data_IF_343292549245
#
_entry.id   IF_343292549245
#
_cell.length_a   1.000
_cell.length_b   1.000
_cell.length_c   1.000
_cell.angle_alpha   90.00
_cell.angle_beta   90.00
_cell.angle_gamma   90.00
#
_symmetry.space_group_name_H-M   'P 1'
#
loop_
_entity.id
_entity.type
_entity.pdbx_description
1 polymer ?
#
# COMPACT_ATOMS: atom_id res chain seq x y z
N UNK A 1 9.65 -21.15 11.33
CA UNK A 1 9.06 -20.11 11.51
C UNK A 1 9.82 -19.15 10.71
N UNK A 2 9.13 -18.62 9.74
CA UNK A 2 9.84 -17.98 9.08
C UNK A 2 9.24 -16.08 9.33
N UNK A 3 10.80 -15.78 9.60
CA UNK A 3 10.82 -14.27 9.80
C UNK A 3 10.31 -12.89 8.52
N UNK A 4 8.99 -12.65 8.37
CA UNK A 4 8.53 -12.09 7.62
C UNK A 4 9.12 -10.61 8.02
N UNK A 5 10.47 -10.19 7.18
CA UNK A 5 10.99 -8.84 7.36
C UNK A 5 9.52 -8.13 6.51
N UNK A 6 8.68 -7.72 7.16
CA UNK A 6 8.24 -6.55 6.88
C UNK A 6 8.78 -5.04 5.99
N UNK A 7 9.33 -5.56 4.97
CA UNK A 7 9.93 -4.20 4.12
C UNK A 7 9.04 -3.25 3.70
N UNK A 8 8.82 -1.99 4.31
CA UNK A 8 7.92 -1.17 4.13
C UNK A 8 8.40 0.01 2.75
N UNK A 9 8.28 -0.56 1.38
CA UNK A 9 8.11 -0.45 0.52
C UNK A 9 7.34 1.14 0.04
N UNK A 10 7.74 2.30 0.32
CA UNK A 10 7.51 3.58 -0.16
C UNK A 10 8.49 3.57 -1.47
N UNK A 11 7.65 4.06 -2.65
CA UNK A 11 8.41 3.76 -3.47
C UNK A 11 9.76 5.33 -3.59
N UNK A 12 10.83 5.75 -3.68
CA UNK A 12 11.71 6.59 -3.66
C UNK A 12 11.11 7.80 -4.16
N UNK A 13 10.59 7.86 -4.93
CA UNK A 13 9.73 9.12 -5.70
C UNK A 13 8.12 9.31 -4.89
N UNK A 14 7.28 8.60 -4.36
CA UNK A 14 6.51 9.37 -3.50
C UNK A 14 7.45 9.74 -2.04
N UNK A 15 8.29 9.04 -1.55
CA UNK A 15 8.95 9.58 -0.14
C UNK A 15 9.64 11.26 -0.12
N UNK A 16 10.13 10.94 -1.69
CA UNK A 16 10.24 12.76 -1.74
C UNK A 16 8.56 13.70 -1.73
N UNK A 17 7.86 13.43 -2.99
CA UNK A 17 6.80 13.94 -2.35
C UNK A 17 6.16 14.41 -1.20
N UNK A 18 6.24 13.15 -0.23
CA UNK A 18 5.94 13.01 1.20
C UNK A 18 6.65 13.96 1.47
N UNK A 19 7.75 13.92 1.65
CA UNK A 19 8.94 14.93 2.32
C UNK A 19 8.74 16.33 1.75
N UNK A 20 8.62 16.98 0.71
CA UNK A 20 7.99 17.85 0.11
C UNK A 20 6.32 18.61 1.10
N UNK A 21 5.39 17.30 0.89
CA UNK A 21 4.30 18.47 2.18
C UNK A 21 4.31 18.58 3.23
N UNK A 22 5.52 17.83 3.76
CA UNK A 22 5.49 18.02 5.30
C UNK A 22 6.94 19.01 5.46
N UNK A 23 7.62 19.29 4.20
CA UNK A 23 8.51 20.68 4.74
C UNK A 23 7.63 21.89 4.29
N UNK A 24 6.22 22.06 3.80
CA UNK A 24 5.53 23.25 3.80
C UNK A 24 4.99 23.46 5.68
N UNK A 25 6.03 24.03 6.06
CA UNK A 25 5.98 24.21 7.78
C UNK A 25 5.11 24.66 8.06
N UNK A 26 3.94 25.25 7.76
CA UNK A 26 2.68 25.77 8.12
C UNK A 26 1.50 25.30 8.73
N UNK A 27 1.07 23.96 8.51
CA UNK A 27 -0.17 23.33 9.18
C UNK A 27 0.12 22.00 9.84
N UNK A 28 0.80 21.41 10.04
CA UNK A 28 0.56 20.13 10.86
C UNK A 28 1.57 20.13 11.40
N UNK A 29 1.09 20.75 13.01
CA UNK A 29 1.03 20.46 14.70
C UNK A 29 1.42 18.77 14.68
N UNK A 30 2.37 18.19 14.68
CA UNK A 30 2.55 16.76 14.89
C UNK A 30 2.50 16.26 16.18
N UNK A 31 3.59 17.62 17.01
CA UNK A 31 3.42 17.05 18.45
C UNK A 31 1.80 17.36 18.92
N UNK A 32 0.69 17.98 18.58
CA UNK A 32 -0.56 17.63 18.52
C UNK A 32 -1.35 17.02 18.87
N UNK A 33 -0.58 15.86 17.06
CA UNK A 33 -1.22 14.57 16.84
C UNK A 33 -0.51 13.37 17.48
N UNK A 34 0.66 13.76 18.15
CA UNK A 34 1.33 12.62 19.20
C UNK A 34 0.78 12.99 20.42
N UNK A 35 0.33 14.15 21.19
CA UNK A 35 -0.54 14.08 22.02
C UNK A 35 -1.55 13.84 22.42
N UNK A 36 -2.52 14.13 21.18
CA UNK A 36 -4.05 13.23 20.83
C UNK A 36 -3.90 11.65 20.85
N UNK A 37 -3.07 11.26 20.35
CA UNK A 37 -2.77 9.50 20.32
C UNK A 37 -2.53 9.38 21.19
N UNK A 38 -1.63 9.66 22.18
CA UNK A 38 -1.23 8.77 23.23
C UNK A 38 -2.47 9.33 24.58
N UNK A 39 -3.48 10.10 24.39
CA UNK A 39 -4.46 10.33 25.02
C UNK A 39 -5.39 9.08 24.86
N UNK A 40 -5.47 8.52 23.36
CA UNK A 40 -6.42 7.79 23.18
C UNK A 40 -5.76 6.35 23.17
N UNK A 41 -4.74 6.18 23.39
CA UNK A 41 -3.88 4.71 23.57
C UNK A 41 -4.23 4.62 25.36
N UNK A 42 -3.82 5.68 26.17
CA UNK A 42 -3.99 5.73 27.48
C UNK A 42 -2.28 5.20 27.80
N UNK A 43 -1.67 5.91 26.62
CA UNK A 43 0.00 6.15 27.05
C UNK A 43 0.43 7.45 27.50
N UNK A 44 1.49 7.52 28.60
CA UNK A 44 2.01 8.28 29.03
C UNK A 44 3.80 8.31 28.20
N UNK A 45 3.82 10.14 28.24
CA UNK A 45 5.11 10.05 27.46
C UNK A 45 6.30 8.78 28.02
N UNK A 46 6.39 8.38 29.22
CA UNK A 46 7.18 7.68 29.38
C UNK A 46 7.52 6.17 28.71
N UNK A 47 5.97 5.94 28.49
CA UNK A 47 5.77 4.58 27.83
C UNK A 47 5.75 4.66 26.39
N UNK A 48 6.10 5.81 25.62
CA UNK A 48 6.05 5.51 24.45
C UNK A 48 7.85 5.85 24.07
N UNK A 49 8.24 6.47 25.40
CA UNK A 49 9.78 6.68 25.32
C UNK A 49 10.62 5.30 25.98
N UNK A 50 10.03 4.34 26.31
CA UNK A 50 10.19 3.19 26.81
C UNK A 50 10.25 2.30 25.68
N UNK A 51 8.95 2.24 24.64
CA UNK A 51 8.23 1.17 23.15
C UNK A 51 9.51 2.06 22.13
N UNK A 52 10.08 3.15 22.62
CA UNK A 52 10.81 3.62 21.51
C UNK A 52 12.17 3.60 21.68
N UNK A 53 12.72 3.01 23.16
CA UNK A 53 14.24 3.21 23.10
C UNK A 53 14.98 4.41 23.52
N UNK A 54 13.82 5.37 23.47
CA UNK A 54 14.88 6.84 24.18
C UNK A 54 14.04 7.58 25.23
N UNK A 55 14.91 8.83 25.51
CA UNK A 55 14.33 9.49 26.96
C UNK A 55 13.09 10.20 26.77
N UNK A 56 12.59 10.13 28.10
CA UNK A 56 11.18 11.15 28.12
C UNK A 56 11.17 12.03 27.59
N UNK A 57 12.31 13.19 27.97
CA UNK A 57 12.59 14.45 27.70
C UNK A 57 12.67 14.43 26.33
N UNK A 58 12.87 13.48 25.20
CA UNK A 58 13.17 13.62 24.22
C UNK A 58 11.63 13.14 23.21
N UNK A 59 11.06 12.61 23.88
CA UNK A 59 9.06 12.85 23.64
C UNK A 59 8.77 13.99 23.85
N UNK A 60 9.12 14.70 24.87
CA UNK A 60 8.37 16.16 25.31
C UNK A 60 8.77 16.92 24.21
N UNK A 61 10.17 16.75 23.83
CA UNK A 61 10.51 18.00 22.84
C UNK A 61 9.92 17.41 21.28
N UNK A 62 9.78 16.16 20.87
CA UNK A 62 8.41 15.60 19.87
C UNK A 62 6.93 16.34 19.93
N UNK A 63 6.74 15.93 21.02
CA UNK A 63 5.01 16.73 21.52
C UNK A 63 5.16 18.11 21.49
N UNK A 64 6.44 18.53 21.91
CA UNK A 64 6.29 20.89 21.89
C UNK A 64 6.79 21.02 20.55
N UNK A 65 6.58 20.49 19.65
CA UNK A 65 7.31 20.59 17.98
C UNK A 65 8.71 21.40 18.26
N UNK A 66 9.40 21.24 19.07
CA UNK A 66 10.37 21.56 19.42
C UNK A 66 11.47 21.30 18.64
N UNK A 67 11.69 19.62 18.33
CA UNK A 67 12.32 18.68 17.58
C UNK A 67 12.23 18.46 16.58
N UNK A 68 12.45 18.55 15.05
CA UNK A 68 12.12 17.68 13.80
C UNK A 68 12.88 16.03 13.77
N UNK A 69 11.96 15.19 13.94
CA UNK A 69 11.88 13.47 13.99
C UNK A 69 12.86 13.34 12.69
N UNK A 70 13.70 12.97 12.16
CA UNK A 70 14.11 11.82 11.41
C UNK A 70 13.14 11.14 10.63
N UNK A 71 13.14 10.93 9.44
CA UNK A 71 12.12 10.41 8.70
C UNK A 71 11.50 9.12 9.70
N UNK A 72 12.72 8.14 9.67
CA UNK A 72 13.02 6.74 10.18
C UNK A 72 11.82 7.00 11.82
N UNK A 73 12.80 7.84 12.52
CA UNK A 73 11.76 7.82 14.03
C UNK A 73 10.48 8.24 14.01
N UNK A 74 10.07 9.50 12.94
CA UNK A 74 8.61 9.51 12.72
C UNK A 74 8.32 8.26 12.21
N UNK A 75 8.32 7.88 11.35
CA UNK A 75 7.58 6.61 10.81
C UNK A 75 7.80 5.30 11.95
N UNK A 76 8.67 5.14 13.20
CA UNK A 76 8.24 4.28 13.77
C UNK A 76 7.08 4.79 15.34
N UNK A 77 7.28 6.05 14.67
CA UNK A 77 6.43 6.54 16.09
C UNK A 77 5.26 6.85 15.53
N UNK A 78 4.53 7.45 13.92
CA UNK A 78 3.48 6.70 13.11
C UNK A 78 3.27 5.30 13.75
N UNK A 79 3.75 4.11 13.49
CA UNK A 79 3.47 2.97 13.89
C UNK A 79 2.91 2.17 15.18
N UNK A 80 3.71 2.64 16.22
CA UNK A 80 3.74 2.91 17.70
C UNK A 80 2.82 3.28 18.37
N UNK A 81 2.24 4.77 17.21
CA UNK A 81 0.75 5.04 17.75
C UNK A 81 0.09 4.94 17.12
N UNK A 82 0.06 4.31 16.14
CA UNK A 82 -1.02 3.77 15.19
C UNK A 82 -1.85 4.83 14.47
N UNK A 83 -1.41 6.41 14.56
CA UNK A 83 -1.67 7.28 13.76
C UNK A 83 -2.04 7.87 12.04
N UNK A 84 -1.52 6.62 11.45
CA UNK A 84 -1.52 7.37 9.89
C UNK A 84 -2.96 7.72 9.43
N UNK A 85 -3.71 7.38 10.24
CA UNK A 85 -5.10 7.84 9.91
C UNK A 85 -5.00 9.34 10.64
N UNK A 86 -4.66 9.71 11.41
CA UNK A 86 -4.42 11.10 11.83
C UNK A 86 -3.72 11.94 10.96
N UNK A 87 -2.95 11.75 10.76
CA UNK A 87 -1.52 12.53 9.75
C UNK A 87 -1.93 12.53 8.26
N UNK A 88 -2.21 11.48 7.76
CA UNK A 88 -3.23 11.38 6.71
C UNK A 88 -4.57 10.80 6.52
N UNK A 89 -5.52 11.70 6.47
CA UNK A 89 -6.88 11.39 6.83
C UNK A 89 -7.73 10.57 5.50
N UNK A 90 -7.32 11.02 4.43
CA UNK A 90 -7.96 10.30 3.30
C UNK A 90 -7.09 8.85 2.76
N UNK A 91 -6.02 8.52 4.00
CA UNK A 91 -5.03 7.33 3.74
C UNK A 91 -6.02 6.09 4.51
N UNK A 92 -6.50 5.29 3.12
CA UNK A 92 -6.61 4.02 3.93
C UNK A 92 -5.59 2.56 4.41
N UNK A 93 -5.41 2.51 6.15
CA UNK A 93 -4.90 1.54 5.58
C UNK A 93 -4.79 -0.08 4.96
N UNK A 94 -4.49 -0.19 3.75
CA UNK A 94 -4.76 -1.01 3.19
C UNK A 94 -4.08 -2.71 3.97
N UNK A 95 -4.71 -3.35 4.28
CA UNK A 95 -4.38 -4.72 4.41
C UNK A 95 -4.04 -5.21 3.39
N UNK A 96 -2.97 -4.92 3.64
CA UNK A 96 -2.40 -5.38 2.46
C UNK A 96 -2.29 -6.91 1.85
N UNK A 97 -2.10 -7.90 2.91
CA UNK A 97 -2.25 -9.21 2.88
C UNK A 97 -3.45 -9.66 2.28
N UNK A 98 -5.35 -9.17 2.79
CA UNK A 98 -5.84 -9.60 1.81
C UNK A 98 -6.21 -9.08 0.72
N UNK A 99 -5.91 -7.92 0.75
CA UNK A 99 -5.73 -7.13 -0.25
C UNK A 99 -4.78 -7.54 -1.46
N UNK A 100 -3.63 -8.02 -0.93
CA UNK A 100 -2.97 -8.65 -2.53
C UNK A 100 -3.69 -9.95 -2.75
N UNK A 101 -3.88 -10.87 -1.72
CA UNK A 101 -4.38 -12.28 -2.15
C UNK A 101 -5.75 -11.79 -3.31
N UNK A 102 -6.73 -11.08 -3.27
CA UNK A 102 -7.72 -10.25 -3.69
C UNK A 102 -7.50 -9.78 -5.11
N UNK A 103 -6.48 -9.37 -4.90
CA UNK A 103 -5.59 -8.25 -5.95
C UNK A 103 -5.06 -9.57 -7.39
N UNK A 104 -4.55 -10.73 -6.31
CA UNK A 104 -3.62 -12.28 -7.43
C UNK A 104 -4.86 -12.77 -8.23
N UNK A 105 -6.41 -13.11 -6.99
CA UNK A 105 -7.13 -13.79 -7.99
C UNK A 105 -7.68 -12.83 -9.18
N UNK A 106 -8.13 -11.15 -9.04
CA UNK A 106 -8.71 -10.51 -9.80
C UNK A 106 -7.87 -10.39 -10.95
N UNK A 107 -6.21 -10.80 -11.27
CA UNK A 107 -5.31 -10.85 -11.92
C UNK A 107 -5.39 -12.04 -12.71
N UNK A 108 -5.91 -13.10 -12.40
CA UNK A 108 -6.15 -14.47 -12.68
C UNK A 108 -7.83 -14.12 -13.26
N UNK A 109 -8.34 -14.03 -12.65
CA UNK A 109 -10.08 -13.57 -13.13
C UNK A 109 -9.84 -12.39 -14.60
N UNK A 110 -8.91 -11.35 -14.83
CA UNK A 110 -8.84 -10.81 -16.03
C UNK A 110 -8.96 -11.81 -17.16
N UNK A 111 -7.29 -12.67 -17.00
CA UNK A 111 -6.69 -13.30 -17.71
C UNK A 111 -8.27 -14.42 -18.00
N UNK A 112 -9.22 -15.08 -17.22
CA UNK A 112 -9.69 -15.88 -17.75
C UNK A 112 -11.26 -15.68 -18.23
N UNK A 113 -11.77 -14.47 -17.86
CA UNK A 113 -12.46 -13.62 -18.31
C UNK A 113 -12.30 -13.20 -20.21
N UNK A 114 -10.78 -12.95 -20.58
CA UNK A 114 -10.13 -13.08 -21.72
C UNK A 114 -9.81 -14.53 -22.41
N UNK A 115 -10.27 -15.47 -21.68
CA UNK A 115 -9.85 -16.58 -22.48
C UNK A 115 -8.34 -16.58 -23.16
N UNK A 116 -7.65 -16.14 -22.20
CA UNK A 116 -6.11 -16.19 -22.40
C UNK A 116 -5.81 -17.51 -22.03
N UNK A 117 -4.56 -18.18 -22.24
CA UNK A 117 -2.93 -18.67 -21.58
C UNK A 117 -2.40 -17.66 -21.09
N UNK A 118 -1.51 -18.66 -20.04
CA UNK A 118 -0.49 -17.64 -19.11
C UNK A 118 0.21 -16.99 -20.36
N UNK A 119 0.76 -17.84 -21.42
CA UNK A 119 1.58 -17.05 -21.83
C UNK A 119 1.31 -16.11 -22.56
N UNK A 120 0.15 -16.07 -23.49
CA UNK A 120 -0.32 -15.29 -24.09
C UNK A 120 -0.65 -14.07 -23.22
N UNK A 121 -1.31 -14.17 -22.36
CA UNK A 121 -1.36 -13.03 -21.28
C UNK A 121 0.24 -12.44 -20.80
N UNK A 122 0.50 -12.75 -20.19
CA UNK A 122 2.40 -12.15 -20.11
C UNK A 122 3.07 -11.71 -21.18
N UNK A 123 2.49 -11.93 -22.56
CA UNK A 123 3.21 -11.24 -23.59
C UNK A 123 2.47 -10.45 -24.09
N UNK A 124 1.00 -10.24 -23.21
CA UNK A 124 0.30 -8.79 -23.91
C UNK A 124 0.83 -8.16 -22.96
N UNK A 125 0.75 -8.70 -21.53
CA UNK A 125 1.09 -7.19 -20.21
C UNK A 125 2.61 -7.00 -20.59
N UNK A 126 3.83 -7.59 -21.06
CA UNK A 126 5.16 -7.42 -21.33
C UNK A 126 5.60 -7.87 -19.94
N UNK A 127 5.09 -9.17 -19.50
CA UNK A 127 5.31 -9.30 -18.06
C UNK A 127 5.92 -11.07 -18.57
N UNK A 128 7.09 -11.31 -17.86
CA UNK A 128 7.53 -12.74 -17.62
C UNK A 128 6.61 -13.67 -17.42
N UNK A 129 6.27 -14.65 -18.36
CA UNK A 129 5.25 -15.81 -17.47
C UNK A 129 5.65 -16.42 -16.52
N UNK A 130 6.33 -16.49 -15.95
CA UNK A 130 6.49 -17.26 -14.09
C UNK A 130 6.45 -15.95 -13.10
N UNK A 131 6.32 -14.91 -13.56
CA UNK A 131 6.07 -13.62 -12.98
C UNK A 131 4.50 -13.32 -12.45
N UNK A 132 3.72 -13.85 -13.65
CA UNK A 132 2.22 -14.14 -13.98
C UNK A 132 2.01 -15.61 -12.79
N UNK A 133 2.65 -16.53 -13.32
CA UNK A 133 2.80 -17.63 -12.65
C UNK A 133 2.58 -17.86 -11.27
N UNK A 134 3.49 -16.77 -10.24
CA UNK A 134 3.48 -16.70 -8.80
C UNK A 134 3.15 -15.91 -8.61
N UNK A 135 1.80 -14.46 -9.24
CA UNK A 135 1.23 -13.80 -8.78
C UNK A 135 -0.04 -14.80 -8.53
N UNK A 136 -0.57 -15.68 -9.48
CA UNK A 136 -1.64 -16.48 -9.26
C UNK A 136 -1.31 -17.58 -8.68
N UNK A 137 -0.48 -18.25 -8.38
CA UNK A 137 -0.48 -18.71 -7.30
C UNK A 137 -0.63 -18.49 -5.98
N UNK A 138 0.11 -16.85 -5.75
CA UNK A 138 0.01 -16.34 -4.16
C UNK A 138 -1.86 -16.61 -4.32
N UNK A 139 -2.62 -15.78 -5.50
CA UNK A 139 -3.89 -15.53 -4.93
C UNK A 139 -4.53 -17.17 -4.42
N UNK A 140 -3.86 -17.95 -4.45
CA UNK A 140 -4.27 -19.63 -4.24
C UNK A 140 -3.93 -19.76 -2.98
N UNK A 141 -3.11 -19.95 -2.72
CA UNK A 141 -2.19 -20.36 -1.52
C UNK A 141 -1.48 -19.06 -0.35
N UNK A 142 -1.87 -18.26 -0.73
CA UNK A 142 -1.56 -16.97 0.38
C UNK A 142 0.33 -16.87 0.74
N UNK A 143 1.11 -17.36 -0.29
CA UNK A 143 2.19 -17.57 0.00
C UNK A 143 3.18 -17.11 -1.08
N UNK A 144 4.22 -16.61 -1.23
CA UNK A 144 4.96 -16.34 -1.81
C UNK A 144 4.68 -14.87 -2.99
N UNK A 145 5.18 -14.73 -3.74
CA UNK A 145 5.36 -13.00 -4.01
C UNK A 145 4.08 -12.62 -5.05
N UNK A 146 3.24 -11.82 -4.31
CA UNK A 146 1.77 -11.12 -4.64
C UNK A 146 2.19 -10.22 -5.89
N UNK A 147 1.54 -9.53 -6.28
CA UNK A 147 1.42 -8.53 -7.44
C UNK A 147 1.87 -7.11 -6.70
N UNK A 148 2.91 -6.55 -7.20
CA UNK A 148 3.80 -5.34 -7.25
C UNK A 148 2.88 -4.54 -8.04
N UNK A 149 2.64 -3.08 -7.88
CA UNK A 149 1.82 -1.58 -8.32
C UNK A 149 2.85 -1.66 -9.69
N UNK A 150 4.21 -2.08 -9.93
CA UNK A 150 4.23 -2.01 -11.45
C UNK A 150 3.67 -3.37 -12.63
N UNK A 151 3.38 -4.41 -11.65
CA UNK A 151 2.67 -5.42 -12.42
C UNK A 151 1.02 -4.93 -12.86
N UNK A 152 0.37 -4.03 -11.57
CA UNK A 152 -1.26 -3.34 -11.97
C UNK A 152 -1.04 -1.98 -12.80
N UNK A 153 0.34 -1.47 -13.15
CA UNK A 153 0.33 -0.56 -14.34
C UNK A 153 0.33 -0.90 -15.13
N UNK A 154 1.08 -2.33 -15.73
CA UNK A 154 1.34 -2.62 -16.84
C UNK A 154 -0.33 -3.74 -17.49
N UNK A 155 -0.97 -3.32 -16.44
CA UNK A 155 -2.64 -4.09 -16.63
C UNK A 155 -3.19 -3.18 -17.07
N UNK A 156 -3.07 -1.88 -16.59
CA UNK A 156 -4.01 -0.51 -16.33
C UNK A 156 -3.31 -0.24 -17.89
N UNK A 157 -2.14 -0.09 -18.59
CA UNK A 157 -1.83 0.13 -20.16
C UNK A 157 -2.57 -0.61 -20.87
N UNK A 158 -2.41 -1.79 -20.74
CA UNK A 158 -2.86 -2.92 -21.61
C UNK A 158 -4.00 -3.29 -21.53
N UNK A 159 -5.07 -3.01 -20.55
CA UNK A 159 -6.60 -3.32 -20.34
C UNK A 159 -7.71 -2.06 -20.01
N UNK A 160 -6.34 -0.74 -19.19
CA UNK A 160 -7.53 0.08 -19.01
C UNK A 160 -7.43 0.11 -17.47
N UNK A 161 -7.95 -1.25 -16.99
CA UNK A 161 -8.17 -1.52 -15.28
C UNK A 161 -7.17 -0.86 -14.42
N UNK A 162 -7.43 0.37 -13.52
CA UNK A 162 -6.64 1.41 -13.08
C UNK A 162 -6.41 0.10 -11.74
N UNK A 163 -5.06 0.34 -10.84
CA UNK A 163 -5.03 -0.27 -9.27
C UNK A 163 -6.24 0.10 -8.77
N UNK A 164 -6.66 1.41 -8.73
CA UNK A 164 -7.74 1.56 -7.97
C UNK A 164 -9.40 0.61 -7.59
N UNK A 165 -9.18 -0.14 -9.38
CA UNK A 165 -10.34 -0.26 -9.55
C UNK A 165 -9.85 -1.87 -8.98
N UNK A 166 -8.84 -2.54 -8.06
CA UNK A 166 -8.79 -3.66 -7.37
C UNK A 166 -8.93 -3.19 -6.39
N UNK A 167 -9.84 -2.74 -5.73
CA UNK A 167 -10.06 -2.37 -4.19
C UNK A 167 -11.74 -2.45 -4.09
N UNK A 168 -12.53 -2.52 -5.37
CA UNK A 168 -13.86 -2.37 -5.77
C UNK A 168 -14.29 -3.80 -5.25
N UNK A 169 -15.27 -3.47 -4.46
CA UNK A 169 -16.51 -5.05 -4.30
C UNK A 169 -15.92 -6.11 -5.58
N UNK A 170 -16.74 -6.77 -5.06
CA UNK A 170 -16.20 -8.07 -6.28
C UNK A 170 -17.28 -7.87 -7.24
N UNK A 171 -18.69 -7.14 -7.05
CA UNK A 171 -19.86 -7.03 -8.20
C UNK A 171 -19.49 -5.71 -9.06
N UNK A 172 -18.83 -5.07 -8.00
CA UNK A 172 -18.18 -3.35 -8.86
C UNK A 172 -16.96 -3.80 -9.88
N UNK A 173 -16.32 -4.75 -9.39
CA UNK A 173 -15.18 -4.98 -10.51
C UNK A 173 -15.12 -5.80 -11.59
N UNK A 174 -16.24 -6.59 -11.41
CA UNK A 174 -16.19 -7.37 -12.07
C UNK A 174 -17.53 -6.76 -13.38
N UNK A 175 -18.19 -5.58 -12.91
CA UNK A 175 -18.88 -4.43 -14.17
C UNK A 175 -17.49 -3.97 -14.40
N UNK A 176 -16.62 -3.31 -13.55
CA UNK A 176 -15.44 -2.53 -14.17
C UNK A 176 -14.69 -3.03 -15.27
N UNK A 177 -14.41 -4.62 -15.27
CA UNK A 177 -13.66 -5.61 -16.33
C UNK A 177 -14.86 -5.40 -17.28
N UNK A 178 -15.81 -5.70 -16.96
CA UNK A 178 -16.94 -6.05 -18.40
C UNK A 178 -16.90 -4.77 -19.03
N UNK A 179 -17.01 -3.86 -18.86
CA UNK A 179 -16.63 -2.46 -19.26
C UNK A 179 -15.22 -1.93 -20.29
N UNK A 180 -13.80 -2.74 -19.64
CA UNK A 180 -13.08 -2.85 -19.77
C UNK A 180 -13.06 -3.37 -20.93
N UNK A 181 -13.32 -4.84 -21.20
CA UNK A 181 -13.45 -5.76 -21.96
C UNK A 181 -14.29 -5.29 -23.68
N UNK A 182 -15.63 -4.98 -23.32
CA UNK A 182 -16.70 -4.36 -24.52
C UNK A 182 -15.61 -3.29 -25.23
N UNK A 183 -14.61 -2.71 -24.82
CA UNK A 183 -14.32 -1.87 -25.28
C UNK A 183 -12.79 -2.36 -26.03
N UNK A 184 -12.21 -3.43 -25.85
CA UNK A 184 -11.18 -3.85 -26.55
C UNK A 184 -11.34 -4.23 -28.03
N UNK A 185 -10.46 -3.71 -29.00
CA UNK A 185 -10.39 -3.95 -29.99
C UNK A 185 -10.38 -5.59 -30.11
N UNK A 186 -11.62 -6.36 -31.03
CA UNK A 186 -11.30 -7.29 -31.51
C UNK A 186 -10.17 -7.76 -32.00
N UNK A 187 -9.54 -8.31 -31.10
CA UNK A 187 -7.92 -9.14 -31.83
C UNK A 187 -8.30 -9.89 -33.04
N UNK A 188 -8.57 -9.33 -34.31
CA UNK A 188 -8.75 -10.51 -35.68
C UNK A 188 -7.64 -11.87 -35.24
N UNK A 189 -7.90 -12.71 -35.21
CA UNK A 189 -6.99 -14.09 -35.16
C UNK A 189 -6.77 -14.18 -36.75
#
# INVERSE_FOLDING_TARGET
MAKLKTEFFISEKKVENSEKILQNKNDVHLGKVFAKALKRKDWTQKQLADAMGVSPATVSEWINDRKINKWKTFLLIIEKLDIVSDLFPNYRKVDHLFDLIVTSKRIQSIRLMLAMEIKKFAEQLGINETRIKEIEEFGVKGEGAGPSYLDLEKIQDTFGIKPSDFLLSNEEFIQCLARCISKMPENEE
#
